data_IF_811292733195
#
_entry.id   IF_811292733195
#
_cell.length_a   1.000
_cell.length_b   1.000
_cell.length_c   1.000
_cell.angle_alpha   90.00
_cell.angle_beta   90.00
_cell.angle_gamma   90.00
#
_symmetry.space_group_name_H-M   'P 1'
#
loop_
_entity.id
_entity.type
_entity.pdbx_description
1 polymer ?
#
# COMPACT_ATOMS: atom_id res chain seq x y z
N UNK A 1 7.38 23.35 15.53
CA UNK A 1 7.70 22.84 14.37
C UNK A 1 6.41 21.44 13.65
N UNK A 2 5.62 20.51 14.62
CA UNK A 2 4.81 20.59 14.16
C UNK A 2 3.15 20.88 14.19
N UNK A 3 3.20 22.81 15.02
CA UNK A 3 2.19 22.88 15.04
C UNK A 3 2.07 23.92 13.77
N UNK A 4 3.56 24.22 12.84
CA UNK A 4 3.03 24.93 11.85
C UNK A 4 3.09 24.17 10.64
N UNK A 5 3.14 22.57 10.50
CA UNK A 5 2.51 21.32 9.46
C UNK A 5 1.13 21.45 9.84
N UNK A 6 0.80 21.56 10.99
CA UNK A 6 -0.98 21.46 11.34
C UNK A 6 -1.56 22.56 10.68
N UNK A 7 -1.04 23.97 11.39
CA UNK A 7 -1.56 25.16 10.64
C UNK A 7 -1.55 24.75 9.15
N UNK A 8 -0.67 24.23 8.50
CA UNK A 8 -0.38 24.36 7.18
C UNK A 8 -1.92 23.09 6.20
N UNK A 9 -2.27 22.25 7.18
CA UNK A 9 -3.21 21.31 6.64
C UNK A 9 -4.24 20.71 7.67
N UNK A 10 -4.54 21.01 8.47
CA UNK A 10 -5.44 20.24 9.58
C UNK A 10 -6.72 20.90 9.09
N UNK A 11 -7.34 22.21 8.76
CA UNK A 11 -8.30 22.74 7.93
C UNK A 11 -8.59 21.81 6.99
N UNK A 12 -7.82 22.06 6.37
CA UNK A 12 -8.14 21.23 5.03
C UNK A 12 -8.12 19.56 5.10
N UNK A 13 -7.72 18.59 6.21
CA UNK A 13 -8.20 17.41 6.88
C UNK A 13 -8.96 17.63 7.17
N UNK A 14 -9.41 18.26 8.65
CA UNK A 14 -10.87 18.55 9.00
C UNK A 14 -12.00 18.55 8.44
N UNK A 15 -11.85 19.49 6.92
CA UNK A 15 -13.06 19.72 5.51
C UNK A 15 -13.15 18.46 5.25
N UNK A 16 -12.24 17.86 4.55
CA UNK A 16 -12.41 16.07 3.89
C UNK A 16 -12.73 15.43 5.00
N UNK A 17 -12.19 15.19 5.80
CA UNK A 17 -13.06 13.99 6.65
C UNK A 17 -13.77 14.03 7.12
N UNK A 18 -14.69 15.31 7.28
CA UNK A 18 -16.30 15.61 7.64
C UNK A 18 -16.99 15.78 6.40
N UNK A 19 -16.26 15.90 5.22
CA UNK A 19 -17.31 15.35 3.57
C UNK A 19 -17.24 14.34 3.80
N UNK A 20 -16.52 13.54 4.58
CA UNK A 20 -17.10 11.65 4.01
C UNK A 20 -17.14 10.93 5.08
N UNK A 21 -17.15 11.41 6.14
CA UNK A 21 -17.43 10.77 7.29
C UNK A 21 -18.83 11.53 8.42
N UNK A 22 -18.88 12.53 8.26
CA UNK A 22 -19.43 13.37 9.29
C UNK A 22 -19.71 13.14 10.39
N UNK A 23 -18.12 13.00 10.85
CA UNK A 23 -18.00 12.36 12.13
C UNK A 23 -17.08 13.18 13.12
N UNK A 24 -17.39 14.17 13.80
CA UNK A 24 -16.20 15.35 14.55
C UNK A 24 -15.75 14.23 15.46
N UNK A 25 -15.87 13.02 16.23
CA UNK A 25 -15.71 12.59 17.03
C UNK A 25 -14.53 11.64 16.67
N UNK A 26 -14.71 11.33 15.80
CA UNK A 26 -13.75 10.35 15.20
C UNK A 26 -12.55 11.28 14.78
N UNK A 27 -13.03 12.24 13.94
CA UNK A 27 -11.92 12.81 13.95
C UNK A 27 -10.91 13.54 14.98
N UNK A 28 -11.41 13.70 15.85
CA UNK A 28 -10.95 14.16 17.37
C UNK A 28 -9.75 13.27 17.70
N UNK A 29 -10.76 12.12 17.77
CA UNK A 29 -9.46 10.88 18.33
C UNK A 29 -8.67 10.62 17.02
N UNK A 30 -9.06 11.03 15.94
CA UNK A 30 -7.66 11.16 14.62
C UNK A 30 -6.66 11.79 15.26
N UNK A 31 -7.10 12.88 15.74
CA UNK A 31 -6.00 14.21 15.77
C UNK A 31 -5.13 13.99 17.20
N UNK A 32 -5.79 13.02 18.07
CA UNK A 32 -5.53 12.27 19.34
C UNK A 32 -3.86 11.90 18.93
N UNK A 33 -4.48 10.70 18.02
CA UNK A 33 -3.34 9.77 17.70
C UNK A 33 -2.30 10.02 16.76
N UNK A 34 -2.56 11.28 15.48
CA UNK A 34 -1.57 11.92 15.14
C UNK A 34 -0.72 12.81 16.03
N UNK A 35 -0.93 13.47 17.09
CA UNK A 35 0.08 14.32 18.29
C UNK A 35 1.08 12.73 18.69
N UNK A 36 0.00 11.51 19.06
CA UNK A 36 0.60 10.56 20.10
C UNK A 36 1.60 9.78 18.90
N UNK A 37 1.35 10.15 17.86
CA UNK A 37 2.44 9.30 16.64
C UNK A 37 3.62 10.00 16.61
N UNK A 38 3.32 11.51 16.97
CA UNK A 38 4.37 12.28 16.55
C UNK A 38 5.24 12.51 17.49
N UNK A 39 4.95 12.21 18.90
CA UNK A 39 5.62 12.52 20.26
C UNK A 39 6.57 11.15 20.57
N UNK A 40 6.06 9.87 19.35
CA UNK A 40 6.46 8.68 19.51
C UNK A 40 7.75 8.22 18.74
N UNK A 41 7.48 9.38 17.81
CA UNK A 41 8.63 9.60 16.23
C UNK A 41 9.79 9.72 17.22
N UNK A 42 11.15 8.28 16.69
CA UNK A 42 12.42 9.04 17.02
C UNK A 42 12.85 10.30 16.60
N UNK A 43 13.90 10.48 17.35
CA UNK A 43 14.70 11.68 17.02
C UNK A 43 15.54 11.87 15.70
N UNK A 44 16.25 10.46 15.25
CA UNK A 44 16.78 10.60 14.32
C UNK A 44 15.62 10.85 13.03
N UNK A 45 14.69 10.03 13.34
CA UNK A 45 13.59 9.97 11.85
C UNK A 45 13.34 11.85 12.04
N UNK A 46 12.97 12.38 13.23
CA UNK A 46 12.42 13.64 12.87
C UNK A 46 14.13 15.15 12.31
N UNK A 47 14.92 14.54 12.74
CA UNK A 47 16.04 14.96 12.07
C UNK A 47 15.82 14.87 10.25
N UNK A 48 15.50 13.45 10.09
CA UNK A 48 15.30 13.44 8.68
C UNK A 48 14.30 13.99 7.75
N UNK A 49 13.02 13.91 8.46
CA UNK A 49 11.96 14.65 8.25
C UNK A 49 12.50 16.07 7.94
N UNK A 50 13.30 17.08 9.23
CA UNK A 50 13.74 18.13 8.41
C UNK A 50 14.15 18.17 7.72
N UNK A 51 14.95 18.06 7.21
CA UNK A 51 16.22 17.49 6.29
C UNK A 51 15.09 17.36 4.77
N UNK A 52 14.32 16.58 4.91
CA UNK A 52 13.64 16.25 3.43
C UNK A 52 12.61 17.22 3.39
N UNK A 53 11.94 17.88 4.42
CA UNK A 53 10.73 19.32 4.01
C UNK A 53 12.08 20.40 3.31
N UNK A 54 13.22 20.50 3.32
CA UNK A 54 13.94 21.74 2.76
C UNK A 54 14.37 20.99 1.09
N UNK A 55 14.47 19.20 0.83
CA UNK A 55 14.29 18.79 -0.22
C UNK A 55 13.43 18.35 -0.86
N UNK A 56 12.02 18.44 -1.04
CA UNK A 56 10.85 17.97 -1.17
C UNK A 56 11.05 16.92 -2.04
N UNK A 57 12.24 17.29 -2.86
CA UNK A 57 11.61 16.49 -4.80
C UNK A 57 12.87 15.13 -4.39
N UNK A 58 13.06 15.12 -2.80
CA UNK A 58 14.80 13.91 -2.98
C UNK A 58 14.58 12.62 -3.55
N UNK A 59 13.06 12.15 -3.56
CA UNK A 59 12.96 10.84 -4.51
C UNK A 59 13.04 10.90 -5.70
N UNK A 60 13.18 12.01 -6.37
CA UNK A 60 13.16 12.73 -8.01
C UNK A 60 15.14 12.48 -8.25
N UNK A 61 15.70 12.04 -7.60
CA UNK A 61 17.13 12.41 -7.69
C UNK A 61 17.67 11.32 -8.92
N UNK A 62 18.45 11.83 -9.71
CA UNK A 62 19.12 11.01 -10.96
C UNK A 62 19.96 9.70 -10.01
N UNK A 63 20.94 10.10 -9.50
CA UNK A 63 21.26 8.36 -8.72
C UNK A 63 20.26 7.60 -7.61
N UNK A 64 18.93 7.75 -8.07
CA UNK A 64 17.73 7.23 -7.18
C UNK A 64 18.02 5.18 -8.28
N UNK A 65 18.46 4.44 -7.88
CA UNK A 65 18.13 2.86 -7.84
C UNK A 65 17.85 2.17 -7.25
N UNK A 66 16.62 1.40 -7.68
CA UNK A 66 15.60 0.63 -6.97
C UNK A 66 15.74 -0.85 -7.02
N UNK A 67 15.74 -1.69 -6.31
CA UNK A 67 15.59 -3.35 -6.41
C UNK A 67 14.54 -3.22 -5.56
N UNK A 68 13.34 -4.40 -6.39
CA UNK A 68 12.78 -4.73 -5.20
C UNK A 68 12.84 -6.85 -5.51
N UNK A 69 12.51 -6.58 -3.76
CA UNK A 69 12.47 -7.71 -3.15
C UNK A 69 11.75 -8.91 -2.23
N UNK A 70 11.81 -10.29 -2.35
CA UNK A 70 10.94 -11.03 -0.68
C UNK A 70 12.43 -11.18 -0.31
N UNK A 71 12.49 -10.56 1.03
CA UNK A 71 13.22 -11.26 2.05
C UNK A 71 13.58 -12.53 2.32
N UNK A 72 12.39 -13.25 2.29
CA UNK A 72 13.07 -14.79 2.66
C UNK A 72 13.90 -15.50 1.37
N UNK A 73 13.53 -14.95 0.27
CA UNK A 73 13.55 -15.52 -1.11
C UNK A 73 15.29 -14.74 -1.69
N UNK A 74 15.26 -13.91 -1.26
CA UNK A 74 16.57 -12.93 -1.57
C UNK A 74 17.84 -13.77 -0.22
N UNK A 75 17.36 -13.74 0.76
CA UNK A 75 18.39 -13.74 1.56
C UNK A 75 18.16 -15.06 3.28
N UNK A 76 16.86 -15.21 2.98
CA UNK A 76 16.22 -16.11 4.09
C UNK A 76 15.47 -15.50 5.20
N UNK A 77 15.44 -13.89 4.98
CA UNK A 77 14.88 -13.40 5.76
C UNK A 77 15.66 -11.75 6.49
N UNK A 78 14.92 -11.33 7.28
CA UNK A 78 15.16 -9.86 7.83
C UNK A 78 16.67 -9.47 8.24
N UNK A 79 17.70 -10.50 9.01
CA UNK A 79 18.97 -10.84 9.23
C UNK A 79 19.36 -11.14 7.99
N UNK A 80 19.28 -11.80 6.76
CA UNK A 80 20.12 -12.08 5.74
C UNK A 80 20.23 -11.19 4.80
N UNK A 81 19.30 -10.38 4.73
CA UNK A 81 19.14 -8.88 3.71
C UNK A 81 19.95 -7.66 4.67
N UNK A 82 20.27 -7.93 6.15
CA UNK A 82 21.15 -7.12 7.07
C UNK A 82 22.37 -7.31 6.40
N UNK A 83 22.71 -8.80 6.79
CA UNK A 83 23.76 -9.31 6.02
C UNK A 83 24.77 -8.81 4.59
N UNK A 84 23.50 -8.30 3.80
CA UNK A 84 24.00 -8.34 2.47
C UNK A 84 23.70 -6.78 1.97
N UNK A 85 23.68 -5.67 2.79
CA UNK A 85 23.94 -4.39 2.75
C UNK A 85 24.69 -3.86 2.30
N UNK A 86 26.18 -4.76 1.90
CA UNK A 86 27.58 -4.16 1.68
C UNK A 86 27.38 -4.11 -0.10
N UNK A 87 26.85 -5.49 -0.37
CA UNK A 87 26.34 -5.90 -1.58
C UNK A 87 25.42 -5.02 -2.21
N UNK A 88 24.53 -4.40 -1.29
CA UNK A 88 23.45 -3.95 -2.30
C UNK A 88 24.17 -2.08 -2.41
N UNK A 89 24.94 -2.11 -1.40
CA UNK A 89 25.78 -0.62 -2.00
C UNK A 89 26.53 -0.39 -2.49
N UNK A 90 27.49 -1.67 -2.95
CA UNK A 90 28.52 -1.93 -3.99
C UNK A 90 27.87 -1.89 -5.50
N UNK A 91 26.16 -2.44 -5.73
CA UNK A 91 25.43 -2.32 -6.79
C UNK A 91 24.72 -0.76 -6.68
N UNK A 92 24.85 -0.07 -5.95
CA UNK A 92 24.58 1.79 -6.47
C UNK A 92 23.32 1.22 -5.61
N UNK A 93 22.88 1.02 -5.05
CA UNK A 93 21.39 0.72 -4.66
C UNK A 93 20.61 1.77 -3.53
N UNK A 94 19.65 2.74 -3.67
CA UNK A 94 19.62 3.77 -3.23
C UNK A 94 17.92 3.38 -2.51
N UNK A 95 17.35 2.43 -3.05
CA UNK A 95 15.85 2.43 -2.79
C UNK A 95 15.56 0.78 -2.60
N UNK A 96 15.29 0.38 -1.56
CA UNK A 96 14.95 -1.03 -1.20
C UNK A 96 13.40 -0.96 -1.21
N UNK A 97 12.95 -1.85 -2.34
CA UNK A 97 11.37 -2.37 -1.58
C UNK A 97 11.15 -4.08 -1.18
N UNK A 98 11.09 -4.25 -0.27
CA UNK A 98 10.80 -5.59 0.57
C UNK A 98 9.44 -5.57 0.03
N UNK A 99 9.35 -6.62 -0.71
CA UNK A 99 7.93 -7.17 -0.98
C UNK A 99 7.19 -7.92 0.72
N UNK A 100 6.04 -7.87 0.63
CA UNK A 100 5.04 -7.89 2.03
C UNK A 100 6.09 -8.91 2.95
N UNK A 101 6.05 -8.03 4.10
CA UNK A 101 6.88 -8.98 5.06
C UNK A 101 6.12 -8.83 6.63
N UNK A 102 4.78 -7.95 6.48
CA UNK A 102 3.51 -8.59 7.55
C UNK A 102 2.90 -9.98 7.65
N UNK A 103 2.89 -10.07 8.93
CA UNK A 103 2.54 -11.25 9.41
C UNK A 103 0.89 -11.26 8.67
N UNK A 104 1.16 -12.61 7.64
CA UNK A 104 0.32 -13.16 7.35
C UNK A 104 -0.31 -14.77 7.34
N UNK A 105 -1.66 -15.19 7.03
CA UNK A 105 -1.89 -16.91 6.99
C UNK A 105 -1.01 -17.56 6.14
N UNK A 106 -0.59 -18.52 6.45
CA UNK A 106 -0.12 -19.80 5.95
C UNK A 106 -1.03 -21.16 5.79
N UNK A 107 -0.86 -21.35 4.61
CA UNK A 107 -0.16 -21.33 3.24
C UNK A 107 -0.53 -20.25 2.49
N UNK A 108 -2.00 -19.97 2.67
CA UNK A 108 -3.04 -19.14 1.65
C UNK A 108 -2.67 -17.31 2.20
N UNK A 109 -1.74 -16.40 1.48
CA UNK A 109 -1.99 -14.95 1.67
C UNK A 109 -1.69 -14.14 0.67
N UNK A 110 -1.67 -14.76 -0.60
CA UNK A 110 -1.47 -13.89 -2.02
C UNK A 110 -0.10 -13.39 -2.13
N UNK A 111 0.76 -14.07 -1.62
CA UNK A 111 2.59 -13.21 -1.52
C UNK A 111 2.88 -12.49 -0.14
N UNK A 112 1.90 -12.47 0.40
CA UNK A 112 1.72 -11.47 1.76
C UNK A 112 0.54 -10.93 2.02
N UNK A 113 -0.08 -10.59 0.10
CA UNK A 113 -0.99 -9.14 1.01
C UNK A 113 -2.26 -9.84 1.44
N UNK A 114 -2.32 -10.76 2.14
CA UNK A 114 -3.47 -11.07 3.09
C UNK A 114 -2.88 -10.72 4.50
N UNK A 115 -2.90 -9.38 5.12
CA UNK A 115 -2.38 -9.20 5.95
C UNK A 115 -3.00 -10.04 7.39
N UNK A 116 -2.82 -10.60 7.96
CA UNK A 116 -2.98 -10.77 9.18
C UNK A 116 -2.79 -9.65 11.06
N UNK A 117 -1.63 -9.01 10.38
CA UNK A 117 -1.46 -7.96 11.25
C UNK A 117 -0.27 -7.16 10.87
N UNK A 118 -1.17 -5.76 11.04
CA UNK A 118 -0.43 -4.83 10.39
C UNK A 118 0.99 -4.27 11.30
N UNK A 119 0.66 -4.52 12.38
CA UNK A 119 2.19 -3.94 13.30
C UNK A 119 3.00 -5.25 14.03
N UNK A 120 3.08 -6.31 13.62
CA UNK A 120 3.89 -7.55 13.24
C UNK A 120 4.44 -7.98 12.17
N UNK A 121 6.09 -7.75 11.89
CA UNK A 121 6.47 -8.72 11.19
C UNK A 121 6.14 -10.49 11.27
N UNK A 122 6.37 -11.17 10.19
CA UNK A 122 5.66 -12.20 9.97
C UNK A 122 6.81 -12.69 10.30
N UNK A 123 6.81 -14.14 11.42
CA UNK A 123 7.61 -14.87 12.05
C UNK A 123 8.67 -15.38 11.41
N UNK A 124 8.11 -16.01 9.71
CA UNK A 124 8.93 -16.94 9.13
C UNK A 124 10.28 -16.07 8.45
N UNK A 125 9.61 -14.52 8.09
CA UNK A 125 10.63 -13.14 7.75
C UNK A 125 11.49 -13.06 8.53
N UNK A 126 10.87 -12.39 10.53
CA UNK A 126 12.06 -11.93 11.32
C UNK A 126 11.07 -10.95 12.15
N UNK A 127 11.75 -10.09 12.92
CA UNK A 127 11.16 -9.48 13.96
C UNK A 127 11.09 -7.91 14.10
N UNK A 128 9.92 -7.16 14.72
CA UNK A 128 9.99 -5.75 14.58
C UNK A 128 11.10 -5.10 14.88
N UNK A 129 12.28 -5.78 15.39
CA UNK A 129 13.34 -5.43 16.06
C UNK A 129 14.45 -5.38 14.78
N UNK A 130 14.82 -6.25 14.33
CA UNK A 130 15.11 -6.47 13.09
C UNK A 130 14.72 -5.74 11.64
N UNK A 131 13.59 -5.72 12.10
CA UNK A 131 12.89 -4.37 10.67
C UNK A 131 13.58 -2.55 11.48
N UNK A 132 13.41 -2.87 12.17
CA UNK A 132 14.34 -1.18 13.16
C UNK A 132 15.73 -1.34 12.79
N UNK A 133 16.28 -2.48 13.08
CA UNK A 133 17.65 -2.41 13.09
C UNK A 133 17.88 -2.21 11.26
N UNK A 134 16.91 -3.26 10.49
CA UNK A 134 17.40 -2.99 9.32
C UNK A 134 17.31 -1.52 8.54
N UNK A 135 16.03 -1.03 8.81
CA UNK A 135 15.89 0.78 8.66
C UNK A 135 16.92 1.29 8.95
N UNK A 136 17.31 1.10 10.30
CA UNK A 136 18.73 2.10 10.61
C UNK A 136 19.97 2.19 10.01
N UNK A 137 20.56 0.88 9.79
CA UNK A 137 21.22 0.24 8.71
C UNK A 137 21.49 0.98 7.08
N UNK A 138 20.15 0.70 6.60
CA UNK A 138 19.80 1.42 5.08
C UNK A 138 20.03 2.64 5.25
N UNK A 139 19.46 3.59 6.15
CA UNK A 139 19.76 4.79 6.10
C UNK A 139 21.40 5.13 6.61
N UNK A 140 22.26 4.68 7.34
CA UNK A 140 23.10 5.18 7.25
C UNK A 140 24.32 5.01 5.98
N UNK A 141 23.37 3.73 4.67
CA UNK A 141 24.27 3.91 3.47
C UNK A 141 23.43 4.42 2.55
N UNK A 142 22.76 5.58 3.12
CA UNK A 142 21.72 6.21 1.94
C UNK A 142 20.87 5.56 1.02
N UNK A 143 20.17 4.28 1.75
CA UNK A 143 19.43 3.66 0.79
C UNK A 143 18.08 3.96 1.80
N UNK A 144 16.55 4.17 0.63
CA UNK A 144 15.67 4.02 1.70
C UNK A 144 14.57 3.09 1.46
N UNK A 145 13.89 2.82 2.26
CA UNK A 145 13.16 1.35 2.79
C UNK A 145 11.77 1.85 2.30
N UNK A 146 11.51 0.92 1.13
CA UNK A 146 9.98 0.63 0.73
C UNK A 146 9.11 -0.21 1.38
N UNK A 147 8.01 -0.37 1.80
CA UNK A 147 7.28 -1.30 2.45
C UNK A 147 5.57 -1.25 1.69
N UNK A 148 5.24 -2.55 1.56
CA UNK A 148 3.71 -2.68 0.92
C UNK A 148 2.59 -2.16 2.04
N UNK A 149 1.99 -1.51 2.39
CA UNK A 149 0.54 -1.39 3.26
C UNK A 149 -0.68 -1.45 2.18
N UNK A 150 -1.44 -2.81 2.65
CA UNK A 150 -2.22 -3.12 2.04
C UNK A 150 -3.82 -2.46 2.73
N UNK A 151 -4.44 -1.36 1.84
CA UNK A 151 -5.28 -0.54 2.77
C UNK A 151 -6.47 -1.03 2.22
N UNK A 152 -6.79 -1.69 1.36
CA UNK A 152 -8.31 -2.38 0.77
C UNK A 152 -9.16 -3.26 1.90
N UNK A 153 -8.16 -4.68 2.23
CA UNK A 153 -8.49 -5.71 2.87
C UNK A 153 -7.34 -5.94 4.19
N UNK A 154 -7.93 -7.01 4.58
CA UNK A 154 -7.21 -7.43 5.74
C UNK A 154 -7.62 -9.51 5.44
N UNK A 155 -6.57 -10.21 5.71
CA UNK A 155 -6.91 -11.53 5.81
C UNK A 155 -7.94 -11.83 6.54
N UNK A 156 -8.56 -12.94 6.16
CA UNK A 156 -9.77 -13.40 6.56
C UNK A 156 -9.71 -14.11 8.82
N UNK A 157 -8.33 -13.89 8.80
CA UNK A 157 -7.78 -15.03 9.92
C UNK A 157 -7.55 -13.13 11.17
N UNK A 158 -7.39 -12.01 10.00
CA UNK A 158 -7.30 -10.91 11.12
C UNK A 158 -7.62 -10.62 12.25
N UNK A 159 -7.61 -9.95 13.74
CA UNK A 159 -7.65 -9.64 14.65
C UNK A 159 -9.62 -9.38 14.53
N UNK A 160 -9.41 -8.64 13.78
CA UNK A 160 -11.29 -7.75 13.42
C UNK A 160 -12.21 -8.94 13.12
N UNK A 161 -11.37 -9.79 11.78
CA UNK A 161 -11.89 -10.54 10.88
C UNK A 161 -12.83 -11.77 12.13
N UNK A 162 -11.55 -12.43 13.13
CA UNK A 162 -11.84 -13.26 14.18
C UNK A 162 -13.01 -13.09 15.16
N UNK A 163 -12.78 -11.62 15.30
CA UNK A 163 -13.97 -10.79 16.34
C UNK A 163 -15.09 -10.23 15.95
N UNK A 164 -15.33 -10.33 14.36
CA UNK A 164 -16.38 -10.11 13.61
C UNK A 164 -17.31 -11.65 13.36
N UNK A 165 -16.47 -13.11 13.12
CA UNK A 165 -16.42 -13.80 12.87
C UNK A 165 -17.54 -14.63 14.16
N UNK A 166 -17.01 -14.10 15.57
CA UNK A 166 -17.83 -14.65 17.19
C UNK A 166 -18.81 -13.33 17.13
N UNK A 167 -19.89 -12.80 16.25
CA UNK A 167 -20.91 -11.64 16.20
C UNK A 167 -20.27 -10.56 17.15
N UNK A 168 -19.37 -9.72 16.89
CA UNK A 168 -19.14 -8.99 17.45
C UNK A 168 -19.38 -7.18 16.57
N UNK A 169 -20.35 -6.76 16.65
CA UNK A 169 -21.05 -5.66 15.35
C UNK A 169 -20.27 -4.76 15.42
N UNK A 170 -19.30 -4.64 16.50
CA UNK A 170 -17.98 -3.19 16.29
C UNK A 170 -16.80 -3.87 15.01
N UNK A 171 -16.90 -5.17 14.96
CA UNK A 171 -15.48 -5.71 14.07
C UNK A 171 -16.60 -5.97 12.60
N UNK A 172 -17.73 -6.59 12.59
CA UNK A 172 -18.21 -7.00 11.69
C UNK A 172 -18.64 -5.48 10.87
N UNK A 173 -19.01 -4.31 11.51
CA UNK A 173 -19.12 -2.91 10.93
C UNK A 173 -17.95 -2.57 9.89
N UNK A 174 -16.47 -3.39 10.39
CA UNK A 174 -15.35 -2.87 9.41
C UNK A 174 -15.50 -3.47 8.22
N UNK A 175 -16.37 -4.42 7.94
CA UNK A 175 -16.12 -5.29 6.53
C UNK A 175 -17.37 -4.91 5.72
N UNK A 176 -17.64 -5.20 4.22
CA UNK A 176 -18.46 -4.98 3.25
C UNK A 176 -18.97 -6.29 4.04
N UNK A 177 -20.09 -6.54 4.46
CA UNK A 177 -20.93 -8.08 4.61
C UNK A 177 -22.44 -7.69 4.62
N UNK A 178 -22.80 -8.92 4.24
CA UNK A 178 -24.47 -8.91 4.22
C UNK A 178 -25.38 -10.10 4.11
N UNK A 179 -26.21 -10.29 5.22
CA UNK A 179 -26.83 -11.23 5.45
C UNK A 179 -27.31 -12.21 4.75
N UNK A 180 -28.32 -11.33 2.88
CA UNK A 180 -29.05 -11.56 2.13
C UNK A 180 -28.10 -11.52 1.04
N UNK A 181 -28.39 -12.19 -0.11
CA UNK A 181 -27.51 -12.06 -1.50
C UNK A 181 -28.06 -10.63 -1.95
N UNK A 182 -29.23 -10.12 -1.84
CA UNK A 182 -30.08 -9.00 -2.23
C UNK A 182 -29.10 -7.70 -2.33
N UNK A 183 -28.14 -7.58 -1.81
CA UNK A 183 -27.37 -6.30 -1.79
C UNK A 183 -25.93 -6.90 -2.57
N UNK A 184 -25.20 -7.79 -2.26
CA UNK A 184 -24.48 -8.23 -2.89
C UNK A 184 -24.75 -8.51 -4.27
N UNK A 185 -25.68 -9.19 -5.26
CA UNK A 185 -26.15 -9.42 -6.52
C UNK A 185 -26.21 -7.95 -7.22
N UNK A 186 -26.72 -7.01 -6.31
CA UNK A 186 -26.71 -5.62 -6.94
C UNK A 186 -25.53 -5.42 -7.21
N UNK A 187 -24.50 -5.31 -6.27
CA UNK A 187 -22.75 -5.25 -6.57
C UNK A 187 -22.31 -5.36 -7.97
N UNK A 188 -22.50 -7.10 -7.96
CA UNK A 188 -22.32 -7.92 -8.66
C UNK A 188 -22.85 -7.43 -10.30
N UNK A 189 -23.59 -6.95 -10.24
CA UNK A 189 -24.39 -6.06 -11.89
C UNK A 189 -23.16 -5.51 -12.46
N UNK A 190 -22.37 -4.29 -10.93
CA UNK A 190 -21.52 -3.37 -11.61
C UNK A 190 -20.10 -3.23 -11.78
N UNK A 191 -20.22 -3.96 -10.39
CA UNK A 191 -18.60 -4.64 -9.69
C UNK A 191 -17.84 -5.68 -11.05
N UNK A 192 -16.69 -5.31 -12.10
CA UNK A 192 -16.45 -6.26 -12.58
C UNK A 192 -15.01 -7.23 -11.70
N UNK A 193 -15.32 -8.59 -12.03
CA UNK A 193 -14.36 -9.75 -10.91
C UNK A 193 -12.89 -9.15 -10.91
N UNK A 194 -11.94 -9.48 -10.44
CA UNK A 194 -10.44 -9.02 -10.72
C UNK A 194 -10.03 -10.36 -11.50
N UNK A 195 -9.92 -11.66 -10.31
CA UNK A 195 -9.51 -12.56 -11.06
C UNK A 195 -10.53 -13.72 -11.29
N UNK A 196 -11.41 -13.92 -12.19
CA UNK A 196 -12.57 -14.59 -12.71
C UNK A 196 -12.45 -16.33 -12.79
N UNK A 197 -10.97 -16.36 -13.03
CA UNK A 197 -10.72 -18.00 -12.85
C UNK A 197 -10.20 -18.26 -11.60
N UNK A 198 -9.74 -17.74 -10.87
CA UNK A 198 -9.20 -18.39 -9.82
C UNK A 198 -9.99 -18.19 -8.46
N UNK A 199 -10.32 -16.65 -8.50
CA UNK A 199 -11.41 -16.20 -7.12
C UNK A 199 -12.83 -15.95 -7.99
N UNK A 200 -13.65 -16.70 -8.64
CA UNK A 200 -14.48 -16.37 -9.31
C UNK A 200 -15.78 -15.55 -8.27
N UNK A 201 -16.43 -14.55 -8.24
CA UNK A 201 -17.25 -13.49 -7.45
C UNK A 201 -16.78 -12.52 -6.86
N UNK A 202 -17.58 -11.97 -6.16
CA UNK A 202 -16.84 -10.78 -5.18
C UNK A 202 -18.07 -10.92 -3.97
N UNK A 203 -17.66 -11.98 -3.80
CA UNK A 203 -18.72 -12.12 -2.60
C UNK A 203 -18.21 -13.87 -1.63
N UNK A 204 -18.38 -13.78 -0.13
CA UNK A 204 -18.10 -15.03 0.09
C UNK A 204 -18.19 -14.98 1.01
N UNK A 205 -18.84 -16.26 1.03
CA UNK A 205 -19.76 -17.29 2.08
C UNK A 205 -19.01 -16.92 3.50
N UNK A 206 -19.32 -16.41 4.69
CA UNK A 206 -18.75 -16.79 5.93
C UNK A 206 -20.22 -17.63 6.86
N UNK A 207 -19.64 -19.07 6.93
CA UNK A 207 -20.70 -19.40 7.93
C UNK A 207 -20.67 -19.28 9.57
N UNK A 208 -19.84 -18.74 9.88
CA UNK A 208 -19.56 -18.44 11.03
C UNK A 208 -20.66 -16.97 11.43
N UNK A 209 -20.70 -16.39 10.66
CA UNK A 209 -20.91 -14.98 10.43
C UNK A 209 -22.89 -14.72 10.11
N UNK A 210 -22.97 -15.70 9.19
CA UNK A 210 -24.40 -16.10 8.28
C UNK A 210 -23.93 -15.26 7.02
N UNK A 211 -23.23 -14.17 6.90
CA UNK A 211 -23.09 -13.36 6.14
C UNK A 211 -22.04 -13.45 4.86
N UNK A 212 -22.71 -13.17 3.99
CA UNK A 212 -21.56 -12.78 2.89
C UNK A 212 -20.81 -11.70 2.87
N UNK A 213 -19.36 -12.13 2.62
CA UNK A 213 -18.70 -10.82 2.50
C UNK A 213 -17.66 -10.35 1.87
N UNK A 214 -17.75 -9.25 1.07
CA UNK A 214 -17.12 -8.57 0.05
C UNK A 214 -15.73 -9.27 0.04
N UNK A 215 -14.93 -9.84 -0.86
CA UNK A 215 -14.10 -10.54 -1.11
C UNK A 215 -13.63 -9.62 -2.83
N UNK A 216 -12.93 -8.85 -3.19
CA UNK A 216 -12.59 -8.26 -4.46
C UNK A 216 -11.34 -8.94 -5.30
N UNK A 217 -10.90 -9.40 -4.37
CA UNK A 217 -9.42 -10.45 -4.57
C UNK A 217 -9.81 -12.07 -3.86
N UNK A 218 -9.64 -12.48 -3.04
CA UNK A 218 -9.09 -14.01 -2.76
C UNK A 218 -10.05 -13.65 -1.72
N UNK A 219 -11.09 -15.26 -1.79
CA UNK A 219 -12.03 -15.44 -0.56
C UNK A 219 -11.44 -15.14 0.91
N UNK A 220 -10.55 -15.05 0.91
CA UNK A 220 -9.94 -14.89 2.35
C UNK A 220 -8.82 -13.39 2.45
N UNK A 221 -9.25 -12.77 1.69
CA UNK A 221 -9.00 -11.34 1.68
C UNK A 221 -10.19 -10.34 1.82
N UNK A 222 -10.70 -10.24 2.81
CA UNK A 222 -11.99 -9.44 3.26
C UNK A 222 -11.87 -7.78 3.48
N UNK A 223 -12.85 -7.37 2.08
CA UNK A 223 -12.89 -6.29 1.77
C UNK A 223 -13.05 -5.07 3.09
N UNK A 224 -12.13 -4.19 3.60
CA UNK A 224 -12.67 -2.92 4.49
C UNK A 224 -13.66 -2.28 3.87
N UNK A 225 -14.98 -2.26 5.29
CA UNK A 225 -15.83 -1.23 4.90
C UNK A 225 -14.58 0.42 5.28
N UNK A 226 -14.77 1.46 4.26
CA UNK A 226 -13.96 2.59 4.34
C UNK A 226 -15.26 3.51 4.95
N UNK A 227 -16.74 2.82 4.81
CA UNK A 227 -17.47 4.27 5.51
C UNK A 227 -17.46 4.67 7.03
N UNK A 228 -16.81 3.44 7.47
CA UNK A 228 -16.77 3.44 9.27
C UNK A 228 -15.52 4.22 9.06
N UNK A 229 -15.67 5.37 9.63
CA UNK A 229 -14.07 6.03 10.32
C UNK A 229 -13.30 5.53 10.82
N UNK A 230 -13.81 4.79 11.86
CA UNK A 230 -12.45 4.27 12.82
C UNK A 230 -11.76 3.29 11.97
N UNK A 231 -12.17 3.04 10.48
CA UNK A 231 -11.15 1.70 10.04
C UNK A 231 -10.19 2.73 9.62
N UNK A 232 -10.66 3.58 9.09
CA UNK A 232 -9.50 4.53 8.15
C UNK A 232 -8.59 5.14 9.02
N UNK A 233 -9.25 5.82 10.46
CA UNK A 233 -8.33 5.87 11.35
C UNK A 233 -7.11 5.18 12.01
N UNK A 234 -7.65 3.91 12.30
CA UNK A 234 -6.79 2.50 12.60
C UNK A 234 -5.75 2.11 11.60
N UNK A 235 -6.16 2.11 10.06
CA UNK A 235 -5.30 2.32 9.01
C UNK A 235 -4.59 3.30 8.99
N UNK A 236 -4.93 4.08 9.20
CA UNK A 236 -3.78 5.86 9.43
C UNK A 236 -2.39 5.12 10.65
N UNK A 237 -3.44 4.85 11.75
CA UNK A 237 -2.41 4.50 12.91
C UNK A 237 -1.32 3.37 12.81
N UNK A 238 -1.54 2.52 11.62
CA UNK A 238 -0.48 1.42 11.29
C UNK A 238 0.43 1.44 9.86
N UNK A 239 0.08 2.57 9.47
CA UNK A 239 1.08 3.41 8.82
C UNK A 239 2.26 4.01 9.52
N UNK A 240 1.23 5.21 10.44
CA UNK A 240 2.44 5.86 11.72
C UNK A 240 3.13 5.21 11.84
N UNK A 241 2.77 3.68 12.97
CA UNK A 241 3.48 3.24 13.12
C UNK A 241 4.72 2.17 12.51
N UNK A 242 4.43 1.69 11.80
CA UNK A 242 5.78 1.84 10.48
C UNK A 242 6.43 2.76 10.12
N UNK A 243 5.98 3.94 10.26
CA UNK A 243 7.07 5.09 9.68
C UNK A 243 7.99 4.98 10.70
N UNK A 244 7.10 4.97 12.30
CA UNK A 244 8.34 5.37 13.22
C UNK A 244 9.28 3.99 13.30
N UNK A 245 9.27 2.65 13.26
CA UNK A 245 10.20 1.75 12.51
C UNK A 245 10.97 1.86 11.70
N UNK A 246 10.86 3.28 11.03
CA UNK A 246 11.87 3.92 10.32
C UNK A 246 11.81 3.46 8.73
N UNK A 247 10.07 3.06 8.02
CA UNK A 247 10.23 3.15 6.93
C UNK A 247 9.77 4.08 6.24
N UNK A 248 9.95 4.59 5.36
CA UNK A 248 10.79 5.63 4.10
C UNK A 248 9.35 6.09 3.12
N UNK A 249 9.32 4.79 2.30
CA UNK A 249 8.44 4.87 1.27
C UNK A 249 6.92 3.89 1.75
N UNK A 250 6.12 4.57 1.50
CA UNK A 250 5.13 3.47 1.63
C UNK A 250 4.01 3.04 -0.33
N UNK A 251 4.25 2.00 -0.21
CA UNK A 251 3.92 1.08 -1.27
C UNK A 251 2.51 1.04 -0.67
N UNK A 252 1.40 1.64 -1.50
CA UNK A 252 -0.56 1.52 -1.20
C UNK A 252 -0.58 0.76 -2.57
N UNK A 253 -0.77 -0.84 -1.91
CA UNK A 253 -1.76 -1.37 -2.77
C UNK A 253 -2.94 -1.49 -3.05
N UNK A 254 -3.08 -1.60 -4.28
CA UNK A 254 -5.18 -1.62 -4.72
C UNK A 254 -5.55 -0.46 -4.60
N UNK A 255 -4.86 0.86 -4.66
CA UNK A 255 -5.63 2.19 -4.01
C UNK A 255 -7.18 2.52 -5.00
N UNK A 256 -6.94 2.31 -6.08
CA UNK A 256 -8.64 2.34 -6.82
C UNK A 256 -9.55 1.46 -5.97
N UNK A 257 -9.53 0.94 -5.20
CA UNK A 257 -10.30 -0.43 -5.11
C UNK A 257 -10.78 0.01 -3.31
N UNK A 258 -9.99 0.71 -2.93
CA UNK A 258 -10.18 1.39 -0.95
C UNK A 258 -11.83 1.57 -1.12
N UNK A 259 -12.72 2.13 -2.01
CA UNK A 259 -14.21 2.89 -1.73
C UNK A 259 -14.79 2.07 -2.18
N UNK A 260 -16.54 1.44 -1.54
CA UNK A 260 -17.10 0.72 -2.54
C UNK A 260 -18.53 1.84 -2.50
N UNK A 261 -19.05 1.24 -3.43
CA UNK A 261 -20.15 2.09 -3.78
C UNK A 261 -21.42 1.55 -4.62
N UNK A 262 -22.41 1.59 -4.35
CA UNK A 262 -23.66 0.52 -5.08
C UNK A 262 -23.96 1.24 -6.21
N UNK A 263 -24.28 0.50 -7.15
CA UNK A 263 -24.19 0.81 -8.80
C UNK A 263 -23.05 1.58 -8.94
N UNK A 264 -22.01 1.37 -8.88
CA UNK A 264 -20.90 1.86 -9.53
C UNK A 264 -19.95 0.59 -9.49
N UNK A 265 -18.76 0.71 -10.24
CA UNK A 265 -17.83 -0.52 -10.61
C UNK A 265 -16.89 -0.93 -9.56
N UNK A 266 -17.14 -0.12 -8.37
CA UNK A 266 -16.20 0.36 -6.80
C UNK A 266 -14.22 0.26 -7.67
N UNK A 267 -14.26 0.82 -8.36
CA UNK A 267 -13.27 1.50 -8.61
C UNK A 267 -12.90 3.10 -9.22
N UNK A 268 -11.78 3.61 -8.43
CA UNK A 268 -11.76 4.69 -9.19
C UNK A 268 -12.45 5.88 -8.45
N UNK A 269 -13.20 5.49 -7.53
CA UNK A 269 -14.15 6.61 -7.01
C UNK A 269 -13.82 7.83 -6.48
N UNK A 270 -14.38 9.21 -6.59
CA UNK A 270 -14.07 10.07 -6.33
C UNK A 270 -13.42 9.96 -4.26
N UNK A 271 -14.33 9.36 -3.78
CA UNK A 271 -13.74 9.36 -2.27
C UNK A 271 -12.38 8.66 -1.92
N UNK A 272 -11.61 7.64 -3.07
CA UNK A 272 -10.38 6.96 -3.16
C UNK A 272 -9.80 8.32 -3.23
N UNK A 273 -9.72 9.58 -3.71
CA UNK A 273 -8.63 10.64 -3.91
C UNK A 273 -8.99 11.55 -2.50
N UNK A 274 -9.87 11.51 -2.01
CA UNK A 274 -10.57 12.21 -0.50
C UNK A 274 -9.62 11.27 0.48
N UNK A 275 -9.11 10.05 0.49
CA UNK A 275 -8.76 8.73 1.36
C UNK A 275 -7.44 9.43 1.16
N UNK A 276 -6.58 9.41 0.01
CA UNK A 276 -5.46 9.16 -0.63
C UNK A 276 -4.45 10.27 0.10
N UNK A 277 -5.46 11.96 -0.68
CA UNK A 277 -5.50 12.99 -0.16
C UNK A 277 -5.27 13.32 1.52
N UNK A 278 -6.08 12.80 2.02
CA UNK A 278 -5.83 13.07 3.62
C UNK A 278 -4.89 12.37 4.15
N UNK A 279 -4.52 10.97 3.62
CA UNK A 279 -3.59 10.26 3.45
C UNK A 279 -1.89 11.00 3.36
N UNK A 280 -2.28 11.63 2.37
CA UNK A 280 -0.90 12.71 2.10
C UNK A 280 -0.74 13.73 3.17
N UNK A 281 -2.10 14.89 3.19
CA UNK A 281 -1.76 15.37 4.59
C UNK A 281 -1.39 15.27 6.15
N UNK A 282 -1.87 13.86 6.49
CA UNK A 282 -0.94 13.26 7.46
C UNK A 282 0.10 13.09 8.07
N UNK A 283 0.61 12.04 6.01
CA UNK A 283 2.15 12.19 6.62
C UNK A 283 2.86 13.54 6.72
N UNK A 284 2.38 14.47 5.86
CA UNK A 284 2.97 15.74 5.59
C UNK A 284 3.17 16.33 7.14
N UNK A 285 2.10 16.55 8.21
CA UNK A 285 1.92 16.57 9.28
C UNK A 285 3.10 15.69 9.95
N UNK A 286 2.99 14.66 10.15
CA UNK A 286 3.79 13.80 11.37
C UNK A 286 4.53 13.24 11.14
N UNK A 287 5.19 12.69 9.82
CA UNK A 287 6.28 12.08 9.34
C UNK A 287 6.14 12.87 7.74
N UNK A 288 7.25 14.15 7.30
CA UNK A 288 7.20 14.97 6.27
C UNK A 288 8.33 14.79 5.38
N UNK A 289 9.02 13.24 5.90
CA UNK A 289 9.89 12.58 4.84
C UNK A 289 9.88 11.54 4.63
N UNK A 290 8.14 10.89 4.38
CA UNK A 290 7.82 9.67 4.10
C UNK A 290 7.43 9.94 3.11
N UNK A 291 7.24 9.42 1.95
CA UNK A 291 6.54 8.99 0.85
C UNK A 291 5.39 7.87 0.33
N UNK A 292 4.19 8.45 -0.42
CA UNK A 292 3.58 7.44 -1.06
C UNK A 292 3.53 7.47 -2.50
N UNK A 293 3.84 6.03 -2.46
CA UNK A 293 4.28 5.15 -3.82
C UNK A 293 2.22 4.75 -4.17
N UNK A 294 1.54 4.65 -4.98
CA UNK A 294 -0.03 4.28 -5.21
C UNK A 294 0.69 3.26 -6.39
N UNK A 295 -0.25 1.97 -5.78
CA UNK A 295 -0.27 1.36 -7.07
C UNK A 295 -1.67 1.38 -7.57
N UNK A 296 -1.72 1.50 -9.02
CA UNK A 296 -2.95 2.11 -9.49
C UNK A 296 -2.63 1.13 -11.35
N UNK A 297 -2.97 0.44 -11.34
CA UNK A 297 -3.20 -0.67 -12.70
C UNK A 297 -4.60 -0.48 -13.19
N UNK A 298 -4.32 1.16 -13.89
CA UNK A 298 -5.55 1.72 -14.74
C UNK A 298 -5.07 2.15 -15.92
N UNK A 299 -5.56 2.35 -17.37
CA UNK A 299 -5.31 3.26 -18.13
C UNK A 299 -4.52 4.42 -18.30
N UNK A 300 -3.83 4.61 -19.31
CA UNK A 300 -2.47 5.72 -18.88
C UNK A 300 -3.14 7.07 -18.86
N UNK A 301 -4.20 7.06 -19.27
CA UNK A 301 -4.91 8.30 -19.13
C UNK A 301 -5.43 8.78 -18.14
N UNK A 302 -5.90 7.59 -17.32
CA UNK A 302 -6.51 7.57 -15.90
C UNK A 302 -5.25 7.98 -14.17
N UNK A 303 -3.91 7.74 -14.84
CA UNK A 303 -3.10 7.74 -13.67
C UNK A 303 -2.70 8.78 -13.50
N UNK A 304 -2.34 10.04 -14.14
CA UNK A 304 -2.00 11.34 -13.58
C UNK A 304 -3.32 11.79 -12.69
N UNK A 305 -4.02 11.32 -12.57
CA UNK A 305 -5.17 12.10 -11.33
C UNK A 305 -4.60 11.81 -9.81
N UNK A 306 -4.16 10.41 -9.80
CA UNK A 306 -3.81 10.34 -8.33
C UNK A 306 -2.10 10.29 -8.32
N UNK A 307 -2.00 11.65 -9.17
CA UNK A 307 -0.23 12.82 -8.31
C UNK A 307 -1.09 13.62 -7.47
N UNK A 308 -2.65 13.93 -7.77
CA UNK A 308 -3.38 14.80 -7.57
C UNK A 308 -2.84 16.26 -8.66
N UNK A 309 -3.22 17.35 -7.44
CA UNK A 309 -3.05 18.69 -8.71
C UNK A 309 -1.92 19.08 -7.83
N UNK A 310 -1.23 20.39 -8.33
CA UNK A 310 -0.52 21.72 -7.27
C UNK A 310 -0.66 21.78 -5.43
N UNK A 311 -2.09 21.92 -5.90
CA UNK A 311 -2.51 22.57 -4.08
C UNK A 311 -3.33 21.15 -3.36
N UNK A 312 -3.79 20.14 -3.89
CA UNK A 312 -4.17 18.89 -3.42
C UNK A 312 -3.53 17.64 -4.18
N UNK A 313 -2.15 17.85 -3.61
CA UNK A 313 -1.20 16.56 -3.91
C UNK A 313 -1.89 15.15 -2.87
N UNK A 314 -1.60 14.30 -4.16
CA UNK A 314 -1.99 12.48 -3.41
C UNK A 314 -0.69 12.27 -3.43
N UNK A 315 -0.28 11.04 -4.48
CA UNK A 315 0.88 10.05 -4.12
C UNK A 315 1.91 10.97 -5.12
N UNK A 316 3.10 10.34 -4.23
CA UNK A 316 4.42 11.27 -4.51
C UNK A 316 4.78 10.63 -5.89
N UNK A 317 4.99 8.96 -5.95
CA UNK A 317 5.32 8.00 -7.08
C UNK A 317 4.01 7.26 -7.62
N UNK A 318 4.08 6.74 -8.67
CA UNK A 318 2.97 5.57 -9.70
C UNK A 318 3.97 5.12 -10.64
N UNK A 319 3.03 3.78 -10.21
CA UNK A 319 4.03 2.96 -11.26
C UNK A 319 3.70 3.01 -12.70
N UNK A 320 5.22 2.90 -13.87
CA UNK A 320 4.68 3.33 -14.94
C UNK A 320 4.48 2.11 -15.93
N UNK A 321 3.03 2.12 -15.88
CA UNK A 321 2.67 0.59 -16.12
C UNK A 321 2.93 0.77 -17.52
N UNK A 322 2.83 1.40 -18.57
CA UNK A 322 3.28 1.41 -19.70
C UNK A 322 4.33 1.53 -20.12
N UNK A 323 5.32 1.65 -19.29
CA UNK A 323 7.01 1.69 -19.38
C UNK A 323 6.87 0.35 -19.49
N UNK A 324 6.36 -0.29 -18.03
CA UNK A 324 6.81 -2.18 -17.69
C UNK A 324 6.08 -2.78 -18.81
N UNK A 325 4.83 -2.45 -19.49
CA UNK A 325 4.64 -3.45 -20.51
C UNK A 325 5.20 -3.38 -21.99
N UNK A 326 5.69 -1.99 -21.87
CA UNK A 326 6.30 -2.33 -23.00
C UNK A 326 7.82 -2.85 -23.00
N UNK A 327 8.61 -2.76 -21.61
CA UNK A 327 9.57 -3.48 -21.81
C UNK A 327 9.66 -4.68 -21.72
N UNK A 328 8.39 -5.44 -21.09
CA UNK A 328 8.15 -7.03 -21.22
C UNK A 328 8.12 -7.41 -22.85
N UNK A 329 7.05 -6.46 -23.61
CA UNK A 329 6.99 -6.83 -24.98
C UNK A 329 8.02 -6.75 -25.32
N UNK A 330 9.30 -5.86 -25.52
CA UNK A 330 10.38 -5.51 -25.99
C UNK A 330 11.24 -7.02 -25.81
N UNK A 331 11.09 -7.08 -23.90
CA UNK A 331 12.02 -7.98 -23.69
C UNK A 331 11.46 -10.01 -24.58
N UNK A 332 9.98 -10.03 -24.86
CA UNK A 332 9.56 -10.79 -25.16
C UNK A 332 9.21 -11.39 -27.16
N UNK A 333 9.72 -9.85 -27.81
CA UNK A 333 9.61 -9.86 -29.03
C UNK A 333 11.37 -9.73 -29.38
N UNK A 334 12.02 -9.95 -28.23
CA UNK A 334 13.51 -9.72 -28.84
C UNK A 334 13.80 -11.11 -29.22
N UNK A 335 13.47 -12.33 -28.83
CA UNK A 335 13.16 -13.23 -28.71
C UNK A 335 12.65 -13.11 -30.49
N UNK A 336 11.91 -12.76 -31.02
CA UNK A 336 11.99 -12.43 -32.40
C UNK A 336 13.35 -11.44 -33.15
N UNK A 337 13.12 -11.88 -34.29
CA UNK A 337 14.33 -11.74 -34.92
C UNK A 337 14.82 -10.11 -35.46
N UNK A 338 16.20 -9.83 -34.66
CA UNK A 338 16.94 -8.73 -34.64
C UNK A 338 16.78 -8.00 -36.21
N UNK A 339 17.09 -7.02 -36.84
CA UNK A 339 17.59 -6.80 -37.93
C UNK A 339 18.34 -7.07 -38.54
N UNK A 340 19.77 -7.71 -37.60
CA UNK A 340 20.97 -8.12 -37.73
C UNK A 340 20.21 -10.09 -37.89
N UNK A 341 19.46 -10.62 -37.09
CA UNK A 341 19.23 -11.75 -37.28
C UNK A 341 18.31 -11.89 -38.61
N UNK A 342 17.38 -10.96 -38.91
CA UNK A 342 16.78 -11.19 -39.96
C UNK A 342 17.95 -10.78 -41.52
N UNK A 343 19.04 -10.89 -41.28
CA UNK A 343 20.27 -10.75 -41.89
C UNK A 343 21.26 -11.66 -42.10
N UNK A 344 20.99 -12.49 -40.97
CA UNK A 344 21.92 -13.64 -41.22
C UNK A 344 21.03 -14.56 -41.31
N UNK A 345 19.66 -14.57 -41.58
CA UNK A 345 18.59 -15.57 -41.95
C UNK A 345 18.56 -15.80 -43.38
N UNK A 346 18.96 -14.56 -44.16
CA UNK A 346 19.21 -14.49 -45.74
C UNK A 346 20.43 -14.36 -45.84
N UNK A 347 21.38 -15.02 -45.35
CA UNK A 347 22.55 -15.75 -45.69
C UNK A 347 22.59 -16.71 -46.48
N UNK A 348 22.77 -17.39 -48.33
CA UNK A 348 22.30 -18.31 -48.90
C UNK A 348 23.25 -19.24 -48.12
N UNK A 349 22.35 -20.77 -47.85
CA UNK A 349 23.53 -22.00 -47.15
C UNK A 349 24.52 -22.38 -48.37
N UNK A 350 25.05 -21.75 -49.03
CA UNK A 350 25.99 -21.91 -49.97
C UNK A 350 27.68 -21.50 -49.90
N UNK A 351 27.58 -22.53 -49.38
CA UNK A 351 29.04 -22.76 -49.32
C UNK A 351 29.84 -24.22 -48.86
#
# INVERSE_FOLDING_TARGET
MIEERRKRHENELHEKYLQLYHNEQCYEELMQMLEEAYQNRPAELRSLDSRREKEPNWYRNRNMLGITMYPKLFAGGLNGVIEHLDYLSEQKITYLHLMPLLKMPHPYNDGGYAVEDFKQVDPEIGTNEELEKLTKELRKRGISLCLDVVMNHTADTHEWAIRAKRGEQEYMDRYQCYETREIPDQFEKTMPQVFPETAPGNFTWCEEMHRHVLTTFYPYQWDLNYHNPKVFNEMIGNILYLANLGVEVFRIDAVPYIWKELGTNCRNLPQVHLIVRMLRMILEMVCPGVILKGEVVMEPKELPVYFGTENEPECHMLYGVSSMVNLWAACLLYTSPSPRDRTRSRMPSSA
#
